data_IF_690220156792
#
_entry.id   IF_690220156792
#
_cell.length_a   1.000
_cell.length_b   1.000
_cell.length_c   1.000
_cell.angle_alpha   90.00
_cell.angle_beta   90.00
_cell.angle_gamma   90.00
#
_symmetry.space_group_name_H-M   'P 1'
#
loop_
_entity.id
_entity.type
_entity.pdbx_description
1 polymer ?
#
# COMPACT_ATOMS: atom_id res chain seq x y z
N UNK A 1 -16.51 20.94 -4.66
CA UNK A 1 -17.03 21.09 -3.40
C UNK A 1 -16.44 20.59 -2.48
N UNK A 2 -15.83 20.92 -1.16
CA UNK A 2 -15.48 19.72 -0.19
C UNK A 2 -16.35 19.32 0.32
N UNK A 3 -16.31 18.49 0.98
CA UNK A 3 -17.91 17.33 1.26
C UNK A 3 -17.69 17.46 3.38
N UNK A 4 -17.98 18.26 3.61
CA UNK A 4 -18.18 18.03 5.39
C UNK A 4 -18.22 17.04 5.87
N UNK A 5 -18.02 16.78 6.89
CA UNK A 5 -18.36 15.58 7.98
C UNK A 5 -20.34 15.05 7.84
N UNK A 6 -20.62 16.95 8.75
CA UNK A 6 -21.85 16.55 8.45
C UNK A 6 -22.68 15.81 6.96
N UNK A 7 -22.07 16.07 6.20
CA UNK A 7 -22.80 15.76 4.47
C UNK A 7 -22.67 14.95 4.32
N UNK A 8 -20.90 13.74 5.47
CA UNK A 8 -21.01 12.56 5.01
C UNK A 8 -21.39 11.49 6.13
N UNK A 9 -22.17 11.98 6.95
CA UNK A 9 -22.75 11.17 7.58
C UNK A 9 -24.26 11.26 7.28
N UNK A 10 -25.06 12.73 7.12
CA UNK A 10 -25.94 12.49 5.80
C UNK A 10 -26.37 11.42 4.66
N UNK A 11 -25.12 11.46 3.77
CA UNK A 11 -25.30 10.82 2.49
C UNK A 11 -25.07 9.44 3.15
N UNK A 12 -24.54 8.98 4.34
CA UNK A 12 -25.09 7.41 5.07
C UNK A 12 -26.01 7.02 5.67
N UNK A 13 -26.93 8.13 6.12
CA UNK A 13 -28.26 7.96 6.41
C UNK A 13 -29.00 7.89 5.41
N UNK A 14 -28.76 8.78 4.24
CA UNK A 14 -30.22 8.70 3.25
C UNK A 14 -29.68 7.64 2.39
N UNK A 15 -28.37 7.09 2.27
CA UNK A 15 -28.25 5.55 1.88
C UNK A 15 -29.06 4.20 2.53
N UNK A 16 -29.40 4.62 4.01
CA UNK A 16 -30.07 3.38 4.67
C UNK A 16 -31.67 3.94 4.27
N UNK A 17 -31.82 5.23 4.00
CA UNK A 17 -33.08 5.41 3.81
C UNK A 17 -33.85 4.35 2.46
N UNK A 18 -33.19 4.21 1.46
CA UNK A 18 -33.02 3.81 0.25
C UNK A 18 -32.61 4.10 -0.84
N UNK A 19 -32.01 5.21 -0.82
CA UNK A 19 -31.45 5.90 -1.67
C UNK A 19 -30.80 5.59 -2.61
N UNK A 20 -30.24 5.56 -3.81
CA UNK A 20 -29.54 4.98 -4.64
C UNK A 20 -28.32 5.26 -5.05
N UNK A 21 -27.33 5.24 -4.92
CA UNK A 21 -26.12 5.85 -5.27
C UNK A 21 -25.50 6.95 -6.47
N UNK A 22 -26.26 7.05 -7.49
CA UNK A 22 -26.60 7.43 -8.45
C UNK A 22 -27.39 9.07 -7.94
N UNK A 23 -29.20 9.36 -6.97
CA UNK A 23 -29.43 10.42 -6.51
C UNK A 23 -28.06 11.26 -5.46
N UNK A 24 -27.57 10.58 -4.67
CA UNK A 24 -26.57 10.75 -3.71
C UNK A 24 -25.73 11.51 -4.35
N UNK A 25 -24.83 10.65 -5.20
CA UNK A 25 -23.79 11.18 -6.07
C UNK A 25 -24.07 12.78 -6.69
N UNK A 26 -25.51 12.76 -7.40
CA UNK A 26 -26.52 14.29 -7.90
C UNK A 26 -26.78 14.92 -6.90
N UNK A 27 -26.75 14.91 -5.45
CA UNK A 27 -27.27 15.39 -4.11
C UNK A 27 -26.19 16.29 -3.72
N UNK A 28 -24.99 15.54 -3.44
CA UNK A 28 -23.61 16.41 -2.78
C UNK A 28 -22.63 16.05 -3.87
N UNK A 29 -22.86 16.30 -4.86
CA UNK A 29 -21.82 16.56 -6.43
C UNK A 29 -20.43 15.95 -6.18
N UNK A 30 -20.66 14.46 -6.10
CA UNK A 30 -19.82 13.81 -5.91
C UNK A 30 -19.02 12.33 -6.68
N UNK A 31 -18.49 11.71 -7.10
CA UNK A 31 -18.09 10.89 -7.90
C UNK A 31 -19.18 9.35 -6.95
N UNK A 32 -20.06 8.77 -7.79
CA UNK A 32 -20.50 7.65 -7.17
C UNK A 32 -20.11 6.64 -6.68
N UNK A 33 -18.69 6.21 -7.32
CA UNK A 33 -17.66 5.30 -6.76
C UNK A 33 -16.91 5.97 -5.03
N UNK A 34 -16.97 7.30 -5.48
CA UNK A 34 -16.83 7.63 -4.04
C UNK A 34 -18.08 7.51 -2.94
N UNK A 35 -19.04 7.88 -3.40
CA UNK A 35 -20.24 7.45 -2.25
C UNK A 35 -20.34 6.06 -2.02
N UNK A 36 -20.28 4.85 -2.76
CA UNK A 36 -20.07 3.71 -2.93
C UNK A 36 -19.25 3.21 -1.72
N UNK A 37 -17.80 3.81 -1.90
CA UNK A 37 -16.58 3.64 -0.85
C UNK A 37 -17.09 4.27 0.57
N UNK A 38 -17.15 5.42 0.57
CA UNK A 38 -17.75 5.45 1.82
C UNK A 38 -18.97 4.90 2.56
N UNK A 39 -20.31 4.39 1.80
CA UNK A 39 -20.93 3.79 2.57
C UNK A 39 -20.72 2.76 2.71
N UNK A 40 -19.42 1.51 2.42
CA UNK A 40 -18.85 0.63 2.39
C UNK A 40 -17.79 0.64 4.18
N UNK A 41 -17.39 2.22 3.78
CA UNK A 41 -16.33 1.93 4.73
C UNK A 41 -16.77 2.44 6.44
N UNK A 42 -18.01 3.15 6.44
CA UNK A 42 -19.10 2.82 7.42
C UNK A 42 -19.92 1.86 7.76
N UNK A 43 -20.47 0.93 6.66
CA UNK A 43 -21.27 -0.25 6.88
C UNK A 43 -19.62 -1.37 7.57
N UNK A 44 -18.25 -1.16 7.60
CA UNK A 44 -17.31 -2.25 8.05
C UNK A 44 -16.83 -1.50 9.62
N UNK A 45 -16.78 0.20 9.35
CA UNK A 45 -16.05 0.68 10.50
C UNK A 45 -16.72 1.48 11.75
N UNK A 46 -18.23 1.48 11.27
CA UNK A 46 -19.30 2.40 11.70
C UNK A 46 -18.94 3.77 11.20
N UNK A 47 -20.08 4.68 11.76
CA UNK A 47 -20.27 6.26 11.13
C UNK A 47 -18.97 6.90 11.48
N UNK A 48 -18.43 6.97 12.55
CA UNK A 48 -17.43 7.42 13.12
C UNK A 48 -16.08 7.50 12.27
N UNK A 49 -16.43 6.40 11.16
CA UNK A 49 -15.10 6.73 10.39
C UNK A 49 -15.01 7.74 9.04
N UNK A 50 -16.43 7.95 8.96
CA UNK A 50 -16.70 9.41 8.23
C UNK A 50 -16.28 10.61 8.39
N UNK A 51 -16.16 10.86 9.47
CA UNK A 51 -15.84 12.12 10.78
C UNK A 51 -14.26 12.08 10.32
N UNK A 52 -14.02 13.48 9.56
CA UNK A 52 -12.72 13.88 8.75
C UNK A 52 -11.69 14.30 10.17
N UNK A 53 -10.89 13.32 11.32
CA UNK A 53 -10.07 14.14 12.02
C UNK A 53 -8.91 14.42 11.65
N UNK A 54 -8.24 14.74 12.87
CA UNK A 54 -6.52 15.22 12.14
C UNK A 54 -6.31 13.78 11.48
N UNK A 55 -5.39 14.46 10.16
CA UNK A 55 -5.06 13.80 9.04
C UNK A 55 -4.00 12.48 9.77
N UNK A 56 -4.62 10.73 9.56
CA UNK A 56 -3.87 9.93 10.15
C UNK A 56 -2.47 10.02 10.11
N UNK A 57 -1.73 9.67 11.26
CA UNK A 57 -0.40 9.03 11.03
C UNK A 57 -0.32 7.04 10.53
N UNK A 58 0.23 7.02 9.26
CA UNK A 58 0.69 6.18 9.44
C UNK A 58 2.14 5.04 9.23
N UNK A 59 2.34 5.05 10.62
CA UNK A 59 3.47 4.87 10.57
C UNK A 59 4.42 3.42 9.91
N UNK A 60 5.52 3.55 8.68
CA UNK A 60 6.41 2.66 7.97
C UNK A 60 6.20 1.53 7.77
N UNK A 61 6.33 0.81 9.04
CA UNK A 61 5.40 -0.63 9.33
C UNK A 61 4.49 -1.23 8.69
N UNK A 62 3.34 -0.20 9.35
CA UNK A 62 1.41 -0.95 8.96
C UNK A 62 1.71 -0.36 7.30
N UNK A 63 2.39 0.70 6.63
CA UNK A 63 2.42 1.08 5.07
C UNK A 63 2.87 -0.14 4.80
N UNK A 64 4.19 -1.00 5.16
CA UNK A 64 4.54 -1.60 4.71
C UNK A 64 3.27 -3.17 4.62
N UNK A 65 2.94 -3.84 5.35
CA UNK A 65 2.49 -4.13 5.97
C UNK A 65 0.79 -4.18 4.89
N UNK A 66 0.06 -3.27 4.62
CA UNK A 66 -0.65 -3.15 3.56
C UNK A 66 -0.53 -3.07 2.16
N UNK A 67 0.65 -2.67 2.43
CA UNK A 67 1.34 -2.91 0.88
C UNK A 67 1.57 -4.63 0.50
N UNK A 68 2.17 -5.37 1.05
CA UNK A 68 1.87 -6.61 0.80
C UNK A 68 1.11 -7.16 0.99
N UNK A 69 -0.34 -6.43 1.43
CA UNK A 69 -1.26 -7.51 1.17
C UNK A 69 -1.55 -7.35 -0.14
N UNK A 70 -1.55 -6.23 -1.02
CA UNK A 70 -1.89 -6.22 -2.33
C UNK A 70 -0.33 -6.41 -3.26
N UNK A 71 0.61 -6.24 -2.84
CA UNK A 71 1.55 -6.77 -3.57
C UNK A 71 2.06 -8.55 -3.59
N UNK A 72 1.86 -9.24 -2.25
CA UNK A 72 2.04 -9.97 -2.10
C UNK A 72 1.07 -11.38 -2.21
N UNK A 73 0.17 -11.13 -1.20
CA UNK A 73 -0.98 -11.80 -1.13
C UNK A 73 -2.15 -11.57 -2.69
N UNK A 74 -2.00 -10.23 -3.26
CA UNK A 74 -2.56 -10.04 -4.39
C UNK A 74 -4.23 -9.58 -3.94
N UNK A 75 -4.51 -9.08 -3.18
CA UNK A 75 -5.65 -8.42 -2.80
C UNK A 75 -5.61 -7.30 -3.70
N UNK A 76 -6.94 -6.90 -3.63
CA UNK A 76 -7.17 -5.34 -4.14
C UNK A 76 -6.81 -4.48 -3.63
N UNK A 77 -6.43 -3.22 -4.32
CA UNK A 77 -6.59 -1.75 -3.76
C UNK A 77 -7.33 -1.44 -2.94
N UNK A 78 -8.55 -1.37 -3.27
CA UNK A 78 -9.75 -0.78 -2.82
C UNK A 78 -10.07 -1.79 -1.63
N UNK A 79 -10.17 -3.53 -1.86
CA UNK A 79 -10.19 -4.37 -0.30
C UNK A 79 -9.89 -4.19 0.49
N UNK A 80 -8.24 -4.14 0.25
CA UNK A 80 -7.17 -3.25 1.68
C UNK A 80 -7.64 -2.32 2.25
N UNK A 81 -8.08 -1.23 1.18
CA UNK A 81 -8.16 0.24 1.56
C UNK A 81 -9.44 0.23 2.56
N UNK A 82 -10.72 -0.46 2.28
CA UNK A 82 -11.69 -0.59 3.27
C UNK A 82 -11.67 -1.21 4.37
N UNK A 83 -10.43 -2.70 4.72
CA UNK A 83 -9.99 -3.24 5.12
C UNK A 83 -9.16 -2.39 6.32
N UNK A 84 -8.64 -1.44 6.20
CA UNK A 84 -7.59 -1.05 6.98
C UNK A 84 -8.07 0.41 7.36
N UNK A 85 -9.71 0.70 6.95
CA UNK A 85 -9.75 2.28 7.02
C UNK A 85 -9.64 3.30 6.77
N UNK A 86 -9.08 3.11 5.59
CA UNK A 86 -8.15 3.91 4.58
C UNK A 86 -9.17 5.35 4.17
N UNK A 87 -8.85 6.49 3.91
CA UNK A 87 -10.14 7.29 3.90
C UNK A 87 -10.49 7.92 2.38
N UNK A 88 -9.34 7.00 1.84
CA UNK A 88 -9.52 6.81 0.28
C UNK A 88 -8.76 5.65 -0.65
N UNK A 89 -9.08 4.54 -1.51
CA UNK A 89 -8.05 3.79 -2.32
C UNK A 89 -6.80 4.58 -2.67
N UNK A 90 -6.90 5.93 -3.22
CA UNK A 90 -5.66 6.63 -4.00
C UNK A 90 -4.67 6.90 -3.10
N UNK A 91 -4.71 7.08 -1.77
CA UNK A 91 -3.77 6.65 -0.54
C UNK A 91 -2.91 5.64 -0.88
N UNK A 92 -3.71 4.70 -0.80
CA UNK A 92 -3.15 3.28 -0.53
C UNK A 92 -2.02 3.19 -2.06
N UNK A 93 -2.64 3.17 -3.69
CA UNK A 93 -1.90 3.30 -4.56
C UNK A 93 -0.99 4.50 -4.88
N UNK A 94 -1.21 5.45 -4.29
CA UNK A 94 0.32 6.35 -4.53
C UNK A 94 1.27 5.78 -3.06
N UNK A 95 0.72 5.03 -2.21
CA UNK A 95 2.09 4.57 -0.86
C UNK A 95 2.22 3.14 -1.96
N UNK A 96 1.92 2.57 -2.45
CA UNK A 96 2.32 1.28 -3.94
C UNK A 96 3.20 2.00 -5.17
N UNK A 97 2.90 3.03 -5.78
CA UNK A 97 4.19 3.92 -6.71
C UNK A 97 4.87 4.46 -5.90
N UNK A 98 4.93 5.31 -5.12
CA UNK A 98 5.99 5.67 -4.05
C UNK A 98 7.14 4.26 -3.64
N UNK A 99 6.86 3.07 -2.86
CA UNK A 99 7.27 2.17 -2.95
C UNK A 99 8.34 1.50 -4.06
N UNK A 100 7.31 1.42 -4.91
CA UNK A 100 7.83 0.63 -6.21
C UNK A 100 9.20 1.92 -7.12
N UNK A 101 8.88 3.18 -6.66
CA UNK A 101 9.87 4.31 -7.03
C UNK A 101 11.32 4.63 -6.40
N UNK A 102 10.93 4.30 -5.10
CA UNK A 102 12.25 4.17 -3.98
C UNK A 102 12.42 2.93 -3.90
N UNK A 103 12.61 2.45 -4.76
CA UNK A 103 13.33 0.64 -5.09
C UNK A 103 12.52 -0.24 -3.96
N UNK A 104 12.02 -0.47 -3.64
CA UNK A 104 10.76 -1.74 -2.65
C UNK A 104 11.30 -0.91 -1.15
N UNK A 105 11.75 0.57 -1.02
CA UNK A 105 11.48 0.69 0.31
C UNK A 105 10.28 2.50 0.88
N UNK A 106 9.93 2.07 2.24
CA UNK A 106 9.15 3.22 2.56
C UNK A 106 10.18 4.43 2.78
N UNK A 107 10.39 5.34 2.58
CA UNK A 107 11.19 6.63 2.52
C UNK A 107 9.95 7.77 3.23
N UNK A 108 10.30 8.06 4.21
CA UNK A 108 9.83 9.11 5.09
C UNK A 108 10.26 10.70 5.54
N UNK A 109 9.06 11.61 4.62
CA UNK A 109 9.88 12.32 4.82
C UNK A 109 9.34 13.37 5.81
N UNK A 110 10.40 14.21 6.91
CA UNK A 110 9.95 15.08 7.55
C UNK A 110 8.81 16.21 7.19
N UNK A 111 7.86 16.39 8.10
CA UNK A 111 6.85 17.02 7.94
C UNK A 111 7.02 18.60 8.03
N UNK A 112 6.91 19.36 7.35
CA UNK A 112 7.03 20.59 7.22
C UNK A 112 7.15 20.95 5.70
N UNK A 113 7.84 22.49 5.25
CA UNK A 113 7.68 23.00 4.03
C UNK A 113 9.47 22.82 4.06
N UNK A 114 10.17 22.54 3.23
CA UNK A 114 11.47 22.44 2.39
C UNK A 114 11.92 23.36 2.64
N UNK A 115 12.86 23.69 3.86
CA UNK A 115 13.88 24.88 3.13
C UNK A 115 14.46 25.02 2.09
N UNK A 116 14.33 25.93 1.20
CA UNK A 116 15.47 26.00 -0.01
C UNK A 116 16.49 26.56 0.52
N UNK A 117 16.99 25.07 0.82
CA UNK A 117 18.77 25.40 1.15
C UNK A 117 19.55 25.23 0.20
N UNK A 118 20.42 26.07 -0.11
CA UNK A 118 20.94 25.98 -1.76
C UNK A 118 22.36 24.51 -1.31
N UNK A 119 21.81 23.06 -2.33
CA UNK A 119 22.09 22.17 -2.28
C UNK A 119 24.36 22.71 -2.60
N UNK A 120 25.06 22.62 -1.53
CA UNK A 120 26.09 22.38 -2.26
C UNK A 120 26.45 20.74 -1.53
N UNK A 121 26.35 20.30 -0.66
CA UNK A 121 26.52 18.48 -0.02
C UNK A 121 25.34 17.37 -0.76
N UNK A 122 25.55 17.73 -2.57
CA UNK A 122 24.98 16.67 -3.30
C UNK A 122 26.30 15.40 -3.34
N UNK A 123 27.48 16.16 -3.75
CA UNK A 123 28.49 15.05 -4.29
C UNK A 123 28.83 14.32 -3.04
N UNK A 124 28.64 14.74 -1.71
CA UNK A 124 28.91 13.48 -0.75
C UNK A 124 27.90 12.45 -0.57
N UNK A 125 26.93 12.80 -0.79
CA UNK A 125 25.27 12.07 -0.91
C UNK A 125 25.35 10.99 -1.88
N UNK A 126 25.43 11.61 -3.03
CA UNK A 126 26.21 10.30 -3.89
C UNK A 126 27.15 9.57 -3.91
N UNK A 127 28.36 9.94 -3.38
CA UNK A 127 29.36 8.67 -3.51
C UNK A 127 29.00 7.70 -2.36
N UNK A 128 27.92 8.17 -1.24
CA UNK A 128 27.74 6.92 -0.15
C UNK A 128 26.46 6.07 -0.98
N UNK A 129 25.37 6.71 -1.83
CA UNK A 129 24.91 6.01 -2.12
C UNK A 129 24.98 4.85 -3.12
N UNK A 130 26.00 5.58 -4.07
CA UNK A 130 27.09 4.67 -5.36
C UNK A 130 27.36 3.34 -4.37
N UNK A 131 28.28 3.51 -3.34
CA UNK A 131 29.01 2.28 -2.58
C UNK A 131 27.65 1.76 -1.86
N UNK A 132 26.87 1.88 -1.85
CA UNK A 132 26.06 1.57 -0.52
C UNK A 132 24.92 0.77 -1.98
N UNK A 133 24.95 0.95 -2.95
CA UNK A 133 24.12 0.51 -4.12
C UNK A 133 24.94 -1.03 -4.90
N UNK A 134 26.54 -0.99 -4.99
CA UNK A 134 27.28 -1.98 -5.23
C UNK A 134 27.04 -3.04 -4.09
N UNK A 135 27.48 -2.56 -3.06
CA UNK A 135 27.36 -3.99 -1.73
C UNK A 135 26.11 -4.33 -2.04
N UNK A 136 24.44 -3.80 -2.29
CA UNK A 136 23.90 -4.35 -2.02
C UNK A 136 23.36 -5.31 -3.55
N UNK A 137 23.81 -4.69 -4.82
CA UNK A 137 24.09 -5.40 -5.92
C UNK A 137 24.81 -6.99 -6.15
N UNK A 138 25.80 -6.73 -4.74
CA UNK A 138 26.80 -8.37 -4.74
C UNK A 138 26.36 -8.80 -3.75
N UNK A 139 25.23 -8.35 -2.84
CA UNK A 139 24.71 -9.30 -1.58
C UNK A 139 23.19 -10.03 -2.33
N UNK A 140 22.54 -9.60 -3.75
CA UNK A 140 21.82 -9.65 -4.40
C UNK A 140 22.59 -11.16 -5.48
N UNK A 141 23.19 -10.68 -5.55
CA UNK A 141 24.09 -11.54 -6.67
C UNK A 141 24.63 -13.13 -5.79
N UNK A 142 24.94 -12.66 -5.10
CA UNK A 142 24.70 -13.62 -3.72
C UNK A 142 23.70 -14.71 -3.33
N UNK A 143 23.12 -13.94 -3.26
CA UNK A 143 21.35 -14.82 -2.92
C UNK A 143 20.83 -15.25 -3.95
N UNK A 144 21.36 -14.75 -4.88
CA UNK A 144 20.59 -15.48 -6.75
C UNK A 144 21.62 -16.92 -6.87
N UNK A 145 22.63 -16.67 -6.29
CA UNK A 145 23.40 -17.72 -6.67
C UNK A 145 22.99 -19.02 -5.54
N UNK A 146 22.70 -18.54 -4.21
CA UNK A 146 22.57 -19.23 -2.88
C UNK A 146 21.18 -19.96 -3.34
N UNK A 147 20.08 -19.35 -4.03
CA UNK A 147 18.83 -19.63 -4.32
C UNK A 147 19.08 -20.62 -5.51
N UNK A 148 19.58 -20.54 -6.38
CA UNK A 148 20.06 -21.33 -7.40
C UNK A 148 20.51 -22.67 -6.83
N UNK A 149 21.20 -22.92 -5.85
CA UNK A 149 21.98 -23.73 -5.38
C UNK A 149 20.86 -24.74 -4.46
N UNK A 150 20.23 -23.83 -4.05
CA UNK A 150 18.95 -24.57 -3.19
C UNK A 150 17.87 -25.15 -3.70
N UNK A 151 17.43 -24.55 -4.52
CA UNK A 151 16.89 -25.01 -6.08
C UNK A 151 17.23 -26.48 -6.23
N UNK A 152 18.39 -26.73 -6.98
CA UNK A 152 18.93 -27.96 -7.63
C UNK A 152 19.18 -28.94 -6.53
N UNK A 153 19.06 -28.53 -5.35
CA UNK A 153 19.71 -29.21 -4.20
C UNK A 153 17.87 -30.05 -3.75
N UNK A 154 17.26 -29.29 -3.90
CA UNK A 154 15.53 -29.35 -3.99
C UNK A 154 15.34 -30.40 -5.27
N UNK A 155 15.63 -30.22 -6.17
CA UNK A 155 15.32 -31.21 -7.31
C UNK A 155 16.21 -32.28 -7.25
N UNK A 156 17.26 -32.81 -6.81
CA UNK A 156 17.79 -33.51 -6.37
C UNK A 156 17.74 -34.73 -5.24
N UNK A 157 16.47 -33.59 -4.05
CA UNK A 157 15.99 -34.71 -3.15
C UNK A 157 15.03 -35.10 -3.78
N UNK A 158 14.01 -34.60 -4.68
CA UNK A 158 12.69 -35.28 -5.19
C UNK A 158 13.04 -36.43 -6.41
N UNK A 159 14.49 -35.95 -7.25
CA UNK A 159 14.29 -37.53 -7.77
C UNK A 159 14.98 -38.55 -7.25
N UNK A 160 15.50 -38.29 -5.87
CA UNK A 160 16.01 -39.50 -5.31
C UNK A 160 14.63 -39.53 -4.58
N UNK A 161 14.09 -39.09 -4.16
CA UNK A 161 12.57 -39.49 -3.65
C UNK A 161 11.64 -40.57 -4.21
N UNK A 162 11.79 -40.42 -5.78
CA UNK A 162 10.86 -40.70 -6.76
C UNK A 162 11.41 -42.12 -7.42
N UNK A 163 12.88 -42.49 -7.10
CA UNK A 163 13.89 -43.54 -7.47
C UNK A 163 13.59 -44.14 -6.25
N UNK A 164 13.32 -43.92 -5.11
CA UNK A 164 13.15 -44.82 -4.05
C UNK A 164 12.05 -45.52 -3.95
N UNK A 165 10.50 -44.49 -4.45
CA UNK A 165 9.30 -45.32 -4.78
C UNK A 165 9.17 -46.01 -6.09
N UNK A 166 10.30 -46.22 -6.83
CA UNK A 166 10.24 -47.37 -7.48
C UNK A 166 10.86 -48.49 -7.36
N UNK A 167 11.82 -48.47 -6.41
CA UNK A 167 12.45 -49.95 -6.07
C UNK A 167 11.52 -50.46 -5.06
N UNK A 168 10.31 -49.98 -4.70
CA UNK A 168 9.42 -51.15 -3.82
C UNK A 168 8.37 -51.00 -4.59
#
# INVERSE_FOLDING_TARGET
MKLTDENRIEMYRLKKEGYSYKELSKKFEIDSSNVKYMVRLADLHGETVLIKGKNNYYPPELKLDIINEVLILGHSIKSTSLKYALPNPGLLHNWISKFKENGYNILEKPRGRTSKMKNNNNKKIEKNELSKVEQLEKELEYLRAENAVLKKLREIRLKQSQTKKKQK
#
